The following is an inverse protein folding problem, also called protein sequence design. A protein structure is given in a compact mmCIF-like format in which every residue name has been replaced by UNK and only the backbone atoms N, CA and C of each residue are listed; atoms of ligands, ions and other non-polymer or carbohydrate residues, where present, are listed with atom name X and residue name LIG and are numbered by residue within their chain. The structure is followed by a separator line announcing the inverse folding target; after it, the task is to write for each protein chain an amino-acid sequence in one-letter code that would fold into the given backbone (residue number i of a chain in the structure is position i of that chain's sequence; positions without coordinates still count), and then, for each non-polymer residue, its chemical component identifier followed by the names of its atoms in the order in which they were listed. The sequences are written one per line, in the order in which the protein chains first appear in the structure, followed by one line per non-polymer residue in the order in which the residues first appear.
data_IF_336730727776
#
_entry.id   IF_336730727776
#
_cell.length_a   1.000
_cell.length_b   1.000
_cell.length_c   1.000
_cell.angle_alpha   90.00
_cell.angle_beta   90.00
_cell.angle_gamma   90.00
#
_symmetry.space_group_name_H-M   'P 1'
#
loop_
_entity.id
_entity.type
_entity.pdbx_description
1 polymer ?
#
# COMPACT_ATOMS: atom_id res chain seq x y z
N UNK A 1 -3.11 5.18 -23.76
CA UNK A 1 -2.72 5.78 -22.39
C UNK A 1 -2.98 4.86 -21.21
N UNK A 2 -2.14 5.13 -19.94
CA UNK A 2 -2.00 4.16 -18.84
C UNK A 2 -3.24 4.47 -18.37
N UNK A 3 -3.79 3.50 -17.61
CA UNK A 3 -4.56 4.08 -16.14
C UNK A 3 -3.61 4.49 -15.04
N UNK A 4 -4.12 5.63 -14.56
CA UNK A 4 -3.29 6.32 -13.63
C UNK A 4 -3.87 5.78 -11.84
N UNK A 5 -3.48 5.16 -10.69
CA UNK A 5 -4.07 5.09 -9.39
C UNK A 5 -3.44 6.20 -8.45
N UNK A 6 -3.77 7.04 -7.81
CA UNK A 6 -3.06 7.57 -6.82
C UNK A 6 -2.72 6.94 -5.93
N UNK A 7 -1.81 7.43 -5.07
CA UNK A 7 -1.19 6.67 -4.14
C UNK A 7 -2.31 5.89 -2.91
N UNK A 8 -2.15 4.59 -2.45
CA UNK A 8 -3.03 3.99 -1.35
C UNK A 8 -3.01 5.03 -0.19
N UNK A 9 -3.90 5.45 0.52
CA UNK A 9 -3.59 6.16 1.54
C UNK A 9 -4.61 5.00 2.35
N UNK A 10 -4.39 5.98 4.01
CA UNK A 10 -5.56 4.84 5.08
C UNK A 10 -7.04 4.96 4.65
N UNK A 11 -7.40 5.50 3.71
CA UNK A 11 -9.23 5.16 3.06
C UNK A 11 -8.88 4.98 1.60
N UNK A 12 -8.30 4.07 1.15
CA UNK A 12 -8.18 2.86 0.30
C UNK A 12 -9.46 1.98 -0.06
N UNK A 13 -9.36 1.45 0.75
CA UNK A 13 -10.25 0.53 1.47
C UNK A 13 -11.53 0.62 1.50
N UNK A 14 -12.25 1.71 1.86
CA UNK A 14 -12.96 2.60 1.83
C UNK A 14 -13.69 3.35 0.84
N UNK A 15 -12.99 3.58 -0.01
CA UNK A 15 -12.70 4.62 -1.68
C UNK A 15 -13.43 3.04 -2.09
N UNK A 16 -12.71 1.92 -2.69
CA UNK A 16 -12.50 0.51 -3.28
C UNK A 16 -13.71 -0.41 -2.50
N UNK A 17 -14.32 -0.22 -1.26
CA UNK A 17 -15.56 -1.30 -1.03
C UNK A 17 -16.42 -0.45 -0.39
N UNK A 18 -18.23 -0.79 -1.17
CA UNK A 18 -18.90 -0.39 -0.23
C UNK A 18 -19.04 0.95 -0.94
N UNK A 19 -19.79 1.95 -0.24
CA UNK A 19 -20.74 2.99 -0.94
C UNK A 19 -19.57 4.62 -0.97
N UNK A 20 -17.86 3.75 -0.88
CA UNK A 20 -16.87 5.28 -0.91
C UNK A 20 -17.15 6.31 -0.15
N UNK A 21 -17.45 5.93 1.15
CA UNK A 21 -17.82 6.58 2.05
C UNK A 21 -16.15 6.62 3.16
N UNK A 22 -16.16 7.29 3.30
CA UNK A 22 -14.74 7.27 4.54
C UNK A 22 -15.56 7.05 5.87
N UNK A 23 -14.61 5.82 6.44
CA UNK A 23 -15.40 5.89 7.96
C UNK A 23 -14.05 6.76 8.80
N UNK A 24 -14.68 6.37 10.05
CA UNK A 24 -14.46 6.84 11.15
C UNK A 24 -12.88 6.25 11.43
N UNK A 25 -11.99 6.85 12.38
CA UNK A 25 -10.76 5.98 12.39
C UNK A 25 -10.84 4.46 12.99
N UNK A 26 -11.87 4.29 13.72
CA UNK A 26 -12.06 3.15 14.85
C UNK A 26 -12.73 1.99 13.76
N UNK A 27 -12.92 2.07 12.74
CA UNK A 27 -13.48 1.50 11.44
C UNK A 27 -12.47 0.87 10.51
N UNK A 28 -11.03 2.22 10.44
CA UNK A 28 -10.24 2.11 9.49
C UNK A 28 -8.74 2.33 10.10
N UNK A 29 -8.97 1.02 10.63
CA UNK A 29 -7.08 0.26 11.38
C UNK A 29 -6.84 0.86 12.57
N UNK A 30 -7.71 1.63 13.01
CA UNK A 30 -7.24 2.79 14.72
C UNK A 30 -6.01 3.55 13.63
N UNK A 31 -5.77 3.90 12.79
CA UNK A 31 -4.89 4.44 11.95
C UNK A 31 -4.95 6.12 12.13
N UNK A 32 -4.04 6.82 11.94
CA UNK A 32 -4.15 8.49 11.99
C UNK A 32 -2.59 8.99 11.67
N UNK A 33 -2.44 9.41 10.45
CA UNK A 33 -1.18 10.25 10.10
C UNK A 33 -0.76 10.99 11.16
N UNK A 34 -1.23 12.30 11.38
CA UNK A 34 -0.98 13.49 12.14
C UNK A 34 -0.47 12.59 13.49
N UNK A 35 -1.11 11.49 13.82
CA UNK A 35 -0.46 11.18 15.17
C UNK A 35 0.69 9.98 15.26
N UNK A 36 0.88 9.66 13.79
CA UNK A 36 2.30 9.17 13.78
C UNK A 36 3.28 10.05 13.56
N UNK A 37 3.56 11.27 12.82
CA UNK A 37 4.43 12.55 12.69
C UNK A 37 3.92 13.55 13.91
N UNK A 38 3.11 13.49 14.93
CA UNK A 38 3.15 14.46 16.49
C UNK A 38 4.18 13.14 17.41
N UNK A 39 3.69 12.22 17.77
CA UNK A 39 3.90 11.28 19.00
C UNK A 39 4.47 9.31 18.32
N UNK A 40 5.50 9.71 17.36
CA UNK A 40 5.74 8.40 16.50
C UNK A 40 6.07 7.43 17.72
N UNK A 41 6.66 7.73 18.84
CA UNK A 41 7.19 6.92 19.92
C UNK A 41 6.08 6.38 20.79
N UNK A 42 4.73 6.97 20.88
CA UNK A 42 3.21 6.41 21.94
C UNK A 42 3.44 4.71 21.81
N UNK A 43 3.49 4.87 23.51
CA UNK A 43 3.45 2.95 23.42
C UNK A 43 2.41 1.94 22.88
N UNK A 44 1.10 2.93 22.41
CA UNK A 44 0.35 2.20 21.73
C UNK A 44 0.64 0.99 20.88
N UNK A 45 1.76 1.67 20.49
CA UNK A 45 1.89 1.11 18.90
C UNK A 45 1.49 1.44 17.44
N UNK A 46 0.37 2.93 17.50
CA UNK A 46 -0.17 3.09 16.34
C UNK A 46 0.78 3.31 14.95
N UNK A 47 2.11 3.75 15.86
CA UNK A 47 3.54 3.69 14.26
C UNK A 47 3.36 2.71 13.40
N UNK A 48 3.18 1.52 14.28
CA UNK A 48 3.21 0.07 13.57
C UNK A 48 1.97 -0.42 12.85
N UNK A 49 0.67 -0.12 13.74
CA UNK A 49 -0.51 -0.25 13.07
C UNK A 49 -0.70 0.01 12.29
N UNK A 50 -0.61 1.62 12.25
CA UNK A 50 -0.58 2.59 10.68
C UNK A 50 0.09 1.70 9.59
N UNK A 51 1.44 1.00 9.46
CA UNK A 51 2.12 1.01 8.72
C UNK A 51 1.82 -0.36 8.43
N UNK A 52 1.13 -1.66 9.29
CA UNK A 52 0.61 -2.59 8.63
C UNK A 52 -0.68 -2.54 7.43
N UNK A 53 -1.79 -1.47 8.19
CA UNK A 53 -3.00 -0.80 7.65
C UNK A 53 -2.46 -0.64 5.66
N UNK A 54 -1.34 0.29 5.50
CA UNK A 54 -0.92 0.58 4.75
C UNK A 54 -0.36 -0.26 3.51
N UNK A 55 0.62 -0.94 4.07
CA UNK A 55 0.92 -2.23 4.02
C UNK A 55 -0.52 -3.32 3.58
N UNK A 56 -1.40 -3.66 3.68
CA UNK A 56 -2.30 -3.90 3.49
C UNK A 56 -3.49 -3.23 2.31
N UNK A 57 -3.67 -2.31 2.16
CA UNK A 57 -4.02 -1.17 1.59
C UNK A 57 -2.92 -1.38 0.01
N UNK A 58 -1.95 -1.19 0.22
CA UNK A 58 -0.98 -0.95 -0.90
C UNK A 58 -0.90 -2.74 -1.84
N UNK A 59 -1.33 -3.45 -1.06
CA UNK A 59 -1.65 -4.96 -1.62
C UNK A 59 -2.79 -4.94 -2.18
N UNK A 60 -3.87 -4.39 -1.59
CA UNK A 60 -4.98 -4.46 -2.42
C UNK A 60 -5.17 -3.29 -3.84
N UNK A 61 -4.26 -2.51 -3.79
CA UNK A 61 -4.19 -1.41 -4.51
C UNK A 61 -3.98 -2.26 -5.48
N UNK A 62 -2.58 -3.17 -5.44
CA UNK A 62 -1.29 -4.11 -6.46
C UNK A 62 -2.21 -5.05 -7.00
N UNK A 63 -3.28 -5.61 -7.01
CA UNK A 63 -4.50 -6.63 -6.77
C UNK A 63 -4.83 -5.84 -8.20
N UNK A 64 -6.17 -4.60 -7.55
CA UNK A 64 -6.94 -3.63 -8.88
C UNK A 64 -6.22 -3.76 -9.58
N UNK A 65 -4.96 -2.93 -9.73
CA UNK A 65 -4.14 -2.61 -10.67
C UNK A 65 -3.79 -3.96 -11.61
N UNK A 66 -3.49 -5.34 -11.18
CA UNK A 66 -3.01 -6.56 -12.11
C UNK A 66 -4.52 -6.60 -12.66
N UNK A 67 -5.76 -6.95 -11.57
CA UNK A 67 -7.19 -6.87 -12.32
C UNK A 67 -7.61 -6.38 -13.52
N UNK A 68 -7.48 -4.84 -13.57
CA UNK A 68 -7.19 -3.89 -14.46
C UNK A 68 -6.25 -4.52 -15.28
N UNK A 69 -5.36 -4.61 -15.36
CA UNK A 69 -4.26 -5.42 -16.37
C UNK A 69 -4.61 -6.56 -17.33
N UNK A 70 -5.14 -7.47 -16.45
CA UNK A 70 -5.24 -8.70 -16.86
C UNK A 70 -6.48 -8.75 -17.28
N UNK A 71 -7.59 -8.38 -17.15
CA UNK A 71 -9.22 -7.94 -17.71
C UNK A 71 -8.89 -7.13 -19.06
N UNK A 72 -7.76 -5.90 -19.13
CA UNK A 72 -8.13 -4.95 -20.53
C UNK A 72 -7.05 -4.82 -20.91
N UNK A 73 -6.13 -5.46 -20.63
CA UNK A 73 -5.12 -5.00 -21.36
C UNK A 73 -4.48 -3.61 -21.36
N UNK A 74 -4.89 -3.06 -20.56
CA UNK A 74 -4.78 -1.80 -20.61
C UNK A 74 -3.29 -1.37 -19.28
N UNK A 75 -2.35 -1.21 -19.59
CA UNK A 75 -0.93 -0.67 -18.60
C UNK A 75 -1.38 0.26 -17.33
N UNK A 76 -0.73 0.09 -15.93
CA UNK A 76 -1.85 0.84 -15.28
C UNK A 76 -0.11 1.35 -14.70
N UNK A 77 0.08 3.08 -13.99
CA UNK A 77 1.00 3.41 -13.44
C UNK A 77 -0.15 3.81 -11.83
N UNK A 78 1.17 3.20 -11.01
CA UNK A 78 0.87 3.46 -9.76
C UNK A 78 2.12 4.07 -8.86
N UNK A 79 1.67 4.94 -8.30
CA UNK A 79 2.74 5.25 -6.88
C UNK A 79 2.66 4.50 -5.69
N UNK A 80 4.16 4.00 -5.68
CA UNK A 80 4.60 3.34 -4.66
C UNK A 80 3.81 2.11 -4.25
N UNK A 81 4.63 0.70 -4.81
CA UNK A 81 4.05 -0.72 -5.10
C UNK A 81 4.29 -1.04 -3.34
N UNK A 82 3.57 -2.52 -3.06
CA UNK A 82 3.86 -3.40 -1.90
C UNK A 82 5.32 -3.69 -1.38
N UNK A 83 6.44 -3.76 -2.94
CA UNK A 83 7.62 -3.83 -3.13
C UNK A 83 8.20 -2.93 -2.47
N UNK A 84 8.05 -1.95 -2.37
CA UNK A 84 8.76 -0.59 -2.20
C UNK A 84 8.56 -0.39 -0.76
N UNK A 85 7.29 -0.90 -0.06
CA UNK A 85 6.91 -0.53 1.61
C UNK A 85 7.80 -0.88 2.35
N UNK A 86 8.86 -1.98 2.73
CA UNK A 86 9.42 -2.30 3.43
C UNK A 86 10.64 -1.03 3.96
N UNK A 87 10.91 -0.20 2.88
CA UNK A 87 11.59 1.02 3.64
C UNK A 87 11.34 1.95 4.50
N UNK A 88 10.49 1.96 4.49
CA UNK A 88 9.68 2.78 5.30
C UNK A 88 9.93 2.42 6.93
N UNK A 89 9.26 0.62 6.46
CA UNK A 89 9.74 -0.02 8.08
C UNK A 89 10.86 0.00 8.33
N UNK A 90 12.06 -0.14 7.77
CA UNK A 90 13.52 -0.55 7.96
C UNK A 90 13.68 1.24 8.52
N UNK A 91 13.32 2.70 7.84
CA UNK A 91 13.57 3.73 8.54
C UNK A 91 12.77 3.55 10.31
N UNK A 92 11.94 3.37 10.00
CA UNK A 92 11.04 3.27 11.54
C UNK A 92 11.81 2.65 12.27
N UNK A 93 12.36 1.63 12.44
CA UNK A 93 13.05 0.83 12.82
C UNK A 93 14.70 1.40 13.85
N UNK A 94 15.30 2.11 12.66
CA UNK A 94 16.29 2.65 12.70
C UNK A 94 16.29 4.10 13.60
N UNK A 95 14.78 4.36 13.34
CA UNK A 95 14.28 5.79 14.36
C UNK A 95 14.12 5.43 15.96
N UNK A 96 13.52 3.94 15.92
CA UNK A 96 13.27 3.42 17.30
C UNK A 96 11.74 3.89 17.40
N UNK A 97 11.10 4.20 16.65
CA UNK A 97 9.88 3.98 16.49
C UNK A 97 8.88 2.88 16.61
N UNK A 98 9.40 1.69 16.26
CA UNK A 98 9.05 0.36 16.30
C UNK A 98 9.88 -0.49 17.12
N UNK A 99 9.29 -1.43 17.54
CA UNK A 99 10.05 -2.66 17.91
C UNK A 99 10.57 -3.75 16.99
N UNK A 100 11.37 -4.30 17.50
CA UNK A 100 11.91 -5.77 16.31
C UNK A 100 11.02 -6.87 16.55
N UNK A 101 10.36 -6.89 17.54
CA UNK A 101 9.13 -8.08 16.73
C UNK A 101 8.12 -7.33 15.84
N UNK A 102 7.90 -5.96 15.62
CA UNK A 102 6.87 -5.70 14.74
C UNK A 102 7.85 -5.97 13.00
N UNK A 103 9.09 -5.63 13.61
CA UNK A 103 9.78 -6.15 12.13
C UNK A 103 9.85 -7.55 11.47
N UNK A 104 9.89 -8.13 12.75
CA UNK A 104 9.74 -9.84 12.33
C UNK A 104 8.64 -10.07 11.97
N UNK A 105 7.52 -9.26 12.37
CA UNK A 105 6.16 -9.61 12.36
C UNK A 105 5.81 -9.14 10.90
N UNK A 106 6.61 -7.78 10.33
CA UNK A 106 5.86 -7.55 9.19
C UNK A 106 6.90 -8.33 7.62
N UNK A 107 7.97 -8.79 8.54
CA UNK A 107 8.67 -9.75 7.25
C UNK A 107 7.86 -10.94 7.09
N UNK A 108 7.38 -11.79 8.40
CA UNK A 108 6.47 -12.76 7.87
C UNK A 108 4.76 -12.35 6.75
N UNK A 109 4.97 -11.09 7.51
CA UNK A 109 3.55 -10.78 6.30
C UNK A 109 3.69 -10.66 4.81
N UNK A 110 5.05 -9.84 4.69
CA UNK A 110 5.80 -9.61 3.46
C UNK A 110 5.98 -10.67 2.63
N UNK A 111 6.69 -11.63 3.05
CA UNK A 111 6.93 -13.08 2.23
C UNK A 111 5.79 -13.43 2.09
N UNK A 112 4.98 -13.76 3.07
CA UNK A 112 3.70 -14.63 2.58
C UNK A 112 2.67 -13.85 1.57
N UNK A 113 2.40 -12.62 1.50
CA UNK A 113 1.88 -11.76 0.83
C UNK A 113 1.95 -11.24 -0.29
N UNK A 114 3.39 -10.91 -0.55
CA UNK A 114 4.51 -10.15 -2.23
C UNK A 114 4.52 -11.92 -2.93
N UNK A 115 4.66 -12.81 -2.15
CA UNK A 115 5.28 -13.96 -3.37
C UNK A 115 3.85 -14.73 -4.08
N UNK A 116 3.12 -14.37 -3.62
CA UNK A 116 2.17 -15.10 -5.39
C UNK A 116 1.62 -14.19 -6.23
N UNK A 117 2.66 -12.60 -5.81
CA UNK A 117 2.24 -11.75 -7.32
C UNK A 117 3.96 -11.08 -7.76
N UNK A 118 3.33 -10.83 -9.28
CA UNK A 118 4.89 -10.59 -10.47
C UNK A 118 4.98 -9.39 -10.22
N UNK A 119 6.24 -8.95 -9.91
CA UNK A 119 7.01 -7.82 -9.73
C UNK A 119 6.37 -6.74 -10.66
N UNK A 120 6.81 -5.38 -10.60
CA UNK A 120 6.17 -4.63 -11.75
C UNK A 120 7.04 -4.32 -12.95
N UNK A 121 6.62 -4.52 -13.98
CA UNK A 121 7.71 -4.44 -15.62
C UNK A 121 8.79 -3.44 -15.39
N UNK A 122 8.76 -1.72 -14.49
CA UNK A 122 9.07 -0.72 -14.26
C UNK A 122 9.14 -0.08 -13.65
N UNK A 123 10.25 0.32 -12.73
CA UNK A 123 10.09 1.15 -11.95
C UNK A 123 10.88 2.60 -12.02
N UNK A 124 10.30 3.77 -12.15
CA UNK A 124 10.95 4.99 -12.01
C UNK A 124 11.15 5.42 -10.37
N UNK A 125 12.14 5.33 -10.02
CA UNK A 125 12.63 6.53 -8.98
C UNK A 125 13.35 8.02 -9.37
N UNK A 126 12.84 9.06 -8.31
CA UNK A 126 13.09 9.99 -8.41
C UNK A 126 14.18 10.61 -7.57
N UNK A 127 15.14 10.58 -7.69
CA UNK A 127 16.12 11.08 -6.62
C UNK A 127 16.21 12.62 -6.89
N UNK A 128 16.01 12.58 -5.29
CA UNK A 128 15.57 14.05 -4.87
C UNK A 128 16.50 14.29 -2.98
N UNK A 129 17.61 15.01 -3.23
CA UNK A 129 18.40 15.20 -1.85
C UNK A 129 17.37 15.33 -0.38
N UNK A 130 17.81 14.75 0.59
CA UNK A 130 17.15 14.95 1.48
C UNK A 130 16.84 16.12 2.14
N UNK A 131 17.48 17.28 1.78
CA UNK A 131 17.97 19.04 2.24
C UNK A 131 16.66 19.21 1.03
N UNK A 132 16.39 19.09 0.24
CA UNK A 132 15.33 19.47 -0.90
C UNK A 132 14.10 19.29 -0.55
N UNK A 133 14.24 18.09 -0.20
CA UNK A 133 13.26 17.16 0.33
C UNK A 133 12.23 17.69 1.78
N UNK A 134 13.41 17.71 2.65
CA UNK A 134 12.93 18.83 3.65
C UNK A 134 12.56 20.60 2.93
N UNK A 135 13.06 21.26 2.51
CA UNK A 135 12.58 22.10 1.74
C UNK A 135 11.04 22.70 1.36
N UNK A 136 10.78 21.36 0.30
CA UNK A 136 9.55 20.87 0.16
C UNK A 136 8.39 20.64 1.15
N UNK A 137 8.80 19.96 2.01
CA UNK A 137 7.67 19.51 3.01
C UNK A 137 7.54 20.84 3.92
N UNK A 138 8.39 22.11 3.84
CA UNK A 138 8.23 23.27 4.79
C UNK A 138 7.91 23.83 4.07
N UNK A 139 7.25 23.85 2.63
CA UNK A 139 6.94 24.85 2.23
C UNK A 139 5.37 24.48 1.90
N UNK A 140 5.08 23.28 1.15
CA UNK A 140 3.67 22.84 1.11
C UNK A 140 3.09 21.42 1.18
N UNK A 141 4.06 20.84 2.33
CA UNK A 141 3.02 20.18 3.60
C UNK A 141 2.89 19.91 4.05
N UNK A 142 1.90 19.36 5.11
CA UNK A 142 0.69 19.27 6.33
C UNK A 142 1.50 19.92 7.19
N UNK A 143 0.96 20.61 8.08
CA UNK A 143 1.30 21.31 9.60
C UNK A 143 1.96 20.25 10.32
N UNK A 144 1.28 18.85 10.51
CA UNK A 144 1.97 17.65 10.82
C UNK A 144 3.27 16.94 10.46
N UNK A 145 3.31 16.86 8.68
CA UNK A 145 4.20 16.08 8.38
C UNK A 145 5.94 17.25 8.52
N UNK A 146 5.53 18.45 8.50
CA UNK A 146 6.76 19.19 8.98
C UNK A 146 7.37 18.80 9.87
N UNK A 147 6.60 18.27 11.21
CA UNK A 147 7.65 17.71 12.15
C UNK A 147 8.86 16.20 11.72
N UNK A 148 8.81 15.69 10.68
CA UNK A 148 9.48 14.85 9.97
C UNK A 148 11.14 14.80 10.33
N UNK A 149 11.53 13.74 10.95
CA UNK A 149 12.85 13.98 11.23
C UNK A 149 13.78 14.31 10.12
N UNK A 150 14.75 14.89 9.88
CA UNK A 150 16.21 14.90 8.84
C UNK A 150 16.36 13.05 8.61
N UNK A 151 16.92 12.71 9.98
CA UNK A 151 17.10 11.06 9.89
C UNK A 151 16.50 10.25 9.60
N UNK A 152 14.83 10.52 9.80
CA UNK A 152 14.30 9.47 9.22
C UNK A 152 13.71 9.11 7.62
N UNK A 153 14.20 10.53 7.34
CA UNK A 153 14.19 10.82 5.84
C UNK A 153 15.64 10.25 5.10
N UNK A 154 16.89 10.68 5.47
CA UNK A 154 18.15 9.74 5.01
C UNK A 154 17.71 8.48 5.20
N UNK A 155 17.11 8.06 6.51
CA UNK A 155 16.93 6.49 6.50
C UNK A 155 16.19 5.85 5.48
N UNK A 156 15.42 6.41 4.95
CA UNK A 156 14.29 6.17 3.82
C UNK A 156 15.13 6.47 2.38
N UNK A 157 15.82 7.61 2.29
CA UNK A 157 16.77 7.52 0.97
C UNK A 157 17.71 6.15 0.69
N UNK A 158 18.47 6.20 1.71
CA UNK A 158 19.37 5.28 2.11
C UNK A 158 18.61 3.27 2.39
N UNK A 159 17.65 3.17 2.57
CA UNK A 159 16.88 1.76 2.49
C UNK A 159 16.50 1.93 0.49
N UNK A 160 16.31 2.88 0.47
CA UNK A 160 15.66 3.00 -1.27
C UNK A 160 16.93 2.69 -2.11
N UNK A 161 18.44 3.04 -1.73
CA UNK A 161 19.30 3.07 -2.21
C UNK A 161 20.25 1.69 -2.52
N UNK A 162 20.26 1.23 -0.95
CA UNK A 162 20.74 0.41 -0.69
C UNK A 162 20.40 -1.32 -0.51
N UNK A 163 18.48 -1.30 -0.72
CA UNK A 163 18.36 -2.40 -0.52
C UNK A 163 17.09 -2.84 -1.56
N UNK A 164 16.02 -1.71 -2.28
CA UNK A 164 15.00 -2.06 -2.80
C UNK A 164 16.08 -1.59 -3.89
N UNK A 165 16.29 -0.97 -4.50
CA UNK A 165 16.77 -0.19 -6.08
C UNK A 165 17.40 -1.74 -6.61
N UNK A 166 18.82 -2.48 -5.56
CA UNK A 166 19.67 -3.38 -5.88
C UNK A 166 18.73 -4.46 -6.34
N UNK A 167 17.67 -4.91 -5.38
CA UNK A 167 16.82 -6.42 -5.12
C UNK A 167 15.62 -6.01 -6.61
N UNK A 168 14.66 -4.59 -6.99
CA UNK A 168 13.90 -4.94 -7.94
C UNK A 168 14.76 -4.47 -9.10
N UNK A 169 15.78 -4.49 -9.39
CA UNK A 169 16.70 -4.41 -10.44
C UNK A 169 16.96 -5.85 -11.37
N UNK A 170 16.74 -6.97 -10.74
CA UNK A 170 17.23 -8.30 -10.47
C UNK A 170 16.16 -8.81 -12.01
N UNK A 171 14.16 -8.02 -11.13
CA UNK A 171 13.61 -8.91 -11.64
C UNK A 171 12.52 -7.59 -12.85
N UNK A 172 13.09 -6.32 -11.97
CA UNK A 172 12.14 -5.09 -12.88
C UNK A 172 13.26 -4.58 -13.79
N UNK A 173 12.67 -3.70 -14.90
CA UNK A 173 13.76 -2.48 -15.51
C UNK A 173 13.72 -1.55 -14.50
N UNK A 174 14.76 -0.45 -14.36
CA UNK A 174 14.62 0.70 -13.42
C UNK A 174 15.59 1.46 -14.05
N UNK A 175 14.53 3.06 -14.13
CA UNK A 175 14.93 4.12 -14.53
C UNK A 175 14.96 4.86 -13.17
N UNK A 176 16.16 5.60 -13.47
CA UNK A 176 16.53 6.56 -12.37
C UNK A 176 16.56 7.96 -12.64
N UNK A 177 15.56 9.20 -12.38
CA UNK A 177 15.98 10.29 -12.66
C UNK A 177 15.86 11.39 -11.64
N UNK A 178 16.89 12.56 -11.48
CA UNK A 178 16.56 13.33 -10.98
C UNK A 178 15.74 14.46 -10.62
N UNK A 179 15.17 15.02 -10.04
CA UNK A 179 14.40 16.18 -9.51
C UNK A 179 14.43 16.90 -11.19
N UNK A 180 15.23 17.37 -11.30
CA UNK A 180 15.18 18.37 -12.64
C UNK A 180 14.98 17.36 -13.86
N UNK A 181 15.53 16.22 -13.90
CA UNK A 181 14.87 15.71 -15.59
C UNK A 181 13.38 15.04 -15.34
N UNK A 182 12.72 14.63 -14.38
CA UNK A 182 11.59 14.24 -14.46
C UNK A 182 10.35 15.78 -15.05
N UNK A 183 10.93 16.47 -14.81
CA UNK A 183 10.76 17.93 -15.15
C UNK A 183 9.80 17.60 -16.81
N UNK A 184 10.92 17.07 -17.47
CA UNK A 184 10.95 16.52 -18.83
C UNK A 184 9.94 14.98 -19.00
N UNK A 185 9.26 15.49 -19.25
CA UNK A 185 7.56 14.35 -19.35
C UNK A 185 8.50 13.90 -20.75
N UNK A 186 8.71 14.21 -21.65
CA UNK A 186 8.39 13.98 -23.08
C UNK A 186 9.97 12.95 -23.02
N UNK A 187 10.59 13.09 -22.76
CA UNK A 187 12.19 12.66 -22.26
C UNK A 187 11.94 11.00 -21.48
N UNK A 188 11.03 11.27 -20.35
CA UNK A 188 10.71 9.89 -19.34
C UNK A 188 9.91 9.61 -20.22
N UNK A 189 8.91 9.47 -21.35
CA UNK A 189 8.38 8.87 -22.25
C UNK A 189 9.07 8.14 -22.96
N UNK A 190 9.74 8.72 -23.78
CA UNK A 190 11.10 8.38 -24.95
C UNK A 190 11.75 7.12 -23.93
N UNK A 191 12.14 7.32 -22.86
CA UNK A 191 12.94 6.17 -22.37
C UNK A 191 12.45 5.09 -22.18
N UNK A 192 11.00 5.23 -21.70
CA UNK A 192 10.06 4.34 -21.12
C UNK A 192 9.93 3.35 -22.65
N UNK A 193 9.67 3.74 -24.08
CA UNK A 193 9.60 3.78 -25.67
C UNK A 193 10.57 2.56 -25.79
N UNK A 194 11.80 3.21 -25.21
CA UNK A 194 13.05 2.76 -25.58
C UNK A 194 13.72 1.52 -25.03
N UNK A 195 12.67 1.27 -23.66
CA UNK A 195 13.35 0.16 -22.75
C UNK A 195 12.49 -1.39 -23.73
N UNK A 196 13.52 -2.13 -23.79
CA UNK A 196 13.10 -3.79 -23.81
C UNK A 196 12.60 -4.27 -22.55
N UNK A 197 11.89 -5.34 -22.27
CA UNK A 197 10.92 -5.78 -21.09
C UNK A 197 11.50 -6.87 -21.19
N UNK A 198 13.18 -7.44 -20.98
CA UNK A 198 13.34 -8.95 -21.48
C UNK A 198 13.81 -9.64 -20.22
N UNK A 199 13.53 -8.70 -18.84
CA UNK A 199 13.79 -9.24 -17.50
C UNK A 199 12.00 -9.77 -17.00
N UNK A 200 12.19 -11.33 -16.21
CA UNK A 200 11.18 -11.90 -15.52
C UNK A 200 11.14 -11.57 -13.84
N UNK A 201 9.99 -12.55 -13.76
CA UNK A 201 8.92 -13.65 -14.07
C UNK A 201 8.27 -13.13 -15.15
N UNK A 202 7.78 -12.45 -15.79
CA UNK A 202 6.98 -11.60 -16.54
C UNK A 202 6.46 -12.66 -18.01
N UNK A 203 7.93 -12.67 -18.69
CA UNK A 203 8.08 -13.56 -20.01
C UNK A 203 8.11 -15.32 -20.02
N UNK A 204 7.66 -15.70 -18.58
CA UNK A 204 7.93 -16.85 -18.16
C UNK A 204 6.26 -17.36 -18.37
N UNK A 205 5.32 -16.25 -18.13
CA UNK A 205 3.89 -16.98 -18.01
C UNK A 205 3.00 -17.13 -19.20
N UNK A 206 2.24 -17.94 -18.40
CA UNK A 206 1.45 -18.82 -19.73
C UNK A 206 0.25 -18.32 -19.17
N UNK A 207 -1.04 -18.78 -20.16
CA UNK A 207 -2.30 -18.43 -20.39
C UNK A 207 -3.33 -18.99 -18.62
N UNK A 208 -2.39 -20.02 -18.20
CA UNK A 208 -2.70 -20.90 -17.48
C UNK A 208 -2.82 -20.11 -16.47
N UNK A 209 -1.12 -19.99 -16.14
CA UNK A 209 -0.70 -19.28 -14.78
C UNK A 209 -1.07 -17.82 -14.83
N UNK A 210 -1.42 -16.73 -15.90
CA UNK A 210 -2.49 -15.62 -16.06
C UNK A 210 -3.79 -15.62 -15.50
N UNK A 211 -4.36 -16.87 -15.39
CA UNK A 211 -5.45 -17.27 -15.07
C UNK A 211 -5.58 -17.88 -13.96
N UNK A 212 -5.42 -18.14 -12.85
CA UNK A 212 -4.51 -18.07 -11.52
C UNK A 212 -4.15 -16.85 -10.67
N UNK A 213 -3.19 -16.46 -11.81
CA UNK A 213 -3.02 -14.81 -10.52
C UNK A 213 -3.97 -13.86 -11.10
N UNK A 214 -5.08 -13.77 -12.27
CA UNK A 214 -6.04 -13.40 -12.01
C UNK A 214 -7.21 -13.52 -11.11
N UNK A 215 -7.24 -15.33 -10.99
CA UNK A 215 -8.43 -15.49 -9.93
C UNK A 215 -8.35 -15.23 -8.46
N UNK A 216 -7.03 -15.31 -8.29
CA UNK A 216 -6.27 -14.93 -6.87
C UNK A 216 -6.31 -13.63 -6.87
N UNK A 217 -6.11 -12.15 -7.44
CA UNK A 217 -6.46 -11.08 -7.54
C UNK A 217 -7.87 -10.30 -7.08
N UNK A 218 -8.73 -11.18 -7.25
CA UNK A 218 -10.21 -10.93 -7.99
C UNK A 218 -10.71 -11.40 -6.06
N UNK A 219 -10.32 -12.12 -5.29
CA UNK A 219 -10.52 -12.59 -4.43
C UNK A 219 -10.25 -11.38 -3.03
N UNK A 220 -10.50 -10.51 -3.08
CA UNK A 220 -10.20 -9.24 -1.89
C UNK A 220 -9.91 -9.72 -0.68
N UNK A 221 -10.58 -10.82 -0.43
CA UNK A 221 -10.65 -11.44 1.14
C UNK A 221 -9.80 -12.17 1.54
N UNK A 222 -9.43 -13.36 0.36
CA UNK A 222 -8.52 -14.05 0.63
C UNK A 222 -6.77 -13.15 0.49
N UNK A 223 -6.96 -12.37 -0.23
CA UNK A 223 -5.80 -11.34 -0.20
C UNK A 223 -5.21 -11.03 1.65
N UNK A 224 -6.12 -9.76 1.99
CA UNK A 224 -6.36 -9.53 3.36
C UNK A 224 -5.72 -11.04 4.28
N UNK A 225 -6.20 -11.74 4.30
CA UNK A 225 -5.99 -12.80 4.82
C UNK A 225 -4.66 -13.26 5.31
N UNK A 226 -3.84 -13.11 4.84
CA UNK A 226 -2.24 -13.03 4.62
C UNK A 226 -1.69 -11.70 5.27
N UNK A 227 -2.26 -10.72 5.57
CA UNK A 227 -1.98 -9.84 6.28
C UNK A 227 -2.69 -9.59 7.54
N UNK A 228 -3.76 -10.46 8.03
CA UNK A 228 -3.87 -11.02 9.45
C UNK A 228 -3.67 -12.89 9.54
N UNK A 229 -2.19 -12.60 9.98
CA UNK A 229 -1.56 -13.87 10.05
C UNK A 229 -2.03 -14.17 11.71
N UNK A 230 -1.79 -15.10 12.15
CA UNK A 230 -2.52 -15.29 13.98
C UNK A 230 -1.30 -15.25 14.70
N UNK A 231 -0.32 -14.25 14.82
CA UNK A 231 0.97 -13.64 15.18
C UNK A 231 0.70 -12.45 16.32
N UNK A 232 0.45 -12.71 17.54
CA UNK A 232 -0.48 -12.08 18.75
C UNK A 232 0.98 -11.05 18.95
N UNK A 233 1.22 -9.73 18.28
CA UNK A 233 1.93 -8.93 19.00
C UNK A 233 1.20 -7.70 19.75
N UNK A 234 1.44 -6.77 20.57
CA UNK A 234 0.35 -5.88 21.57
C UNK A 234 0.64 -4.77 20.51
N UNK A 235 0.82 -4.46 19.46
CA UNK A 235 0.50 -3.36 18.65
C UNK A 235 -0.84 -3.43 17.68
N UNK A 236 -1.15 -4.47 17.02
CA UNK A 236 -1.61 -4.14 16.15
C UNK A 236 -2.86 -5.65 16.84
N UNK A 237 -2.89 -6.63 17.70
CA UNK A 237 -3.94 -7.26 18.51
C UNK A 237 -4.68 -6.67 19.30
N UNK A 238 -6.05 -6.59 18.75
CA UNK A 238 -7.35 -6.70 19.40
C UNK A 238 -8.10 -7.31 20.37
N UNK A 239 -8.30 -7.02 21.18
CA UNK A 239 -9.20 -7.83 22.19
C UNK A 239 -10.98 -7.95 22.05
N UNK A 240 -10.71 -9.48 22.04
CA UNK A 240 -11.99 -9.78 21.81
C UNK A 240 -13.49 -8.72 21.64
N UNK A 241 -13.40 -8.47 23.16
CA UNK A 241 -14.56 -7.31 23.48
C UNK A 241 -14.66 -6.19 22.32
N UNK A 242 -13.33 -5.79 22.49
CA UNK A 242 -13.42 -4.54 21.58
C UNK A 242 -13.77 -4.94 19.75
N UNK A 243 -13.30 -6.19 19.65
CA UNK A 243 -13.52 -6.12 18.23
C UNK A 243 -15.18 -6.26 18.15
N UNK A 244 -15.74 -7.10 19.15
CA UNK A 244 -17.03 -7.58 18.80
C UNK A 244 -18.29 -6.27 19.31
N UNK A 245 -17.86 -5.47 19.85
CA UNK A 245 -18.20 -3.69 19.61
C UNK A 245 -18.03 -3.25 19.13
N UNK A 246 -16.67 -3.21 18.24
CA UNK A 246 -16.48 -2.18 16.78
C UNK A 246 -17.57 -3.08 15.82
N UNK A 247 -17.65 -4.04 15.28
CA UNK A 247 -17.85 -5.47 14.59
C UNK A 247 -19.40 -5.09 14.13
N UNK A 248 -20.26 -4.62 15.75
CA UNK A 248 -21.88 -4.34 15.76
C UNK A 248 -22.19 -3.02 15.64
N UNK A 249 -20.93 -2.16 15.69
CA UNK A 249 -21.24 -0.70 15.25
C UNK A 249 -21.03 -0.41 14.23
N UNK A 250 -20.21 -1.18 13.18
CA UNK A 250 -19.61 -1.08 11.61
C UNK A 250 -20.96 -1.68 11.07
N UNK A 251 -21.15 -2.55 11.42
CA UNK A 251 -22.65 -3.51 11.05
C UNK A 251 -24.05 -2.67 11.24
N UNK A 252 -23.93 -1.95 12.12
CA UNK A 252 -25.13 -0.79 12.54
C UNK A 252 -24.65 0.30 11.72
N UNK A 253 -24.06 0.47 10.56
CA UNK A 253 -24.13 1.74 9.50
C UNK A 253 -24.87 1.36 8.73
N UNK A 254 -25.56 2.81 7.66
CA UNK A 254 -26.36 2.26 6.53
C UNK A 254 -25.50 1.61 5.78
N UNK A 255 -26.15 0.93 5.13
CA UNK A 255 -25.31 -0.18 3.62
C UNK A 255 -24.75 -0.99 3.68
N UNK A 256 -23.88 -1.35 5.54
CA UNK A 256 -23.03 -2.00 5.85
C UNK A 256 -23.42 -3.20 6.37
N UNK A 257 -24.86 -3.57 7.10
CA UNK A 257 -25.65 -4.89 7.75
C UNK A 257 -25.30 -6.28 6.50
N UNK A 258 -25.79 -6.10 5.38
CA UNK A 258 -25.25 -7.39 4.61
C UNK A 258 -24.38 -7.09 2.92
N UNK A 259 -24.14 -8.13 2.42
CA UNK A 259 -23.20 -7.82 0.95
C UNK A 259 -24.11 -6.69 0.40
N UNK A 260 -23.38 -6.08 -0.39
CA UNK A 260 -23.71 -4.64 -0.87
C UNK A 260 -24.71 -5.27 -2.39
N UNK A 261 -26.06 -4.68 -2.44
CA UNK A 261 -27.25 -4.79 -3.49
C UNK A 261 -28.07 -5.68 -2.58
N UNK A 262 -28.23 -5.59 -1.06
CA UNK A 262 -28.92 -6.76 0.20
C UNK A 262 -29.30 -5.57 1.12
N UNK A 263 -29.11 -4.66 0.70
CA UNK A 263 -29.52 -3.58 2.23
C UNK A 263 -30.19 -2.64 2.13
N UNK A 264 -31.85 -3.32 2.42
CA UNK A 264 -32.83 -2.26 2.72
C UNK A 264 -33.14 -1.19 2.89
N UNK A 265 -32.44 -0.67 3.89
CA UNK A 265 -31.97 0.48 4.65
C UNK A 265 -31.23 1.67 3.56
N UNK A 266 -30.22 1.36 2.36
CA UNK A 266 -30.17 1.94 1.23
C UNK A 266 -30.76 2.12 0.01
N UNK A 267 -31.90 1.56 0.68
CA UNK A 267 -32.69 1.84 -1.03
C UNK A 267 -32.63 0.18 -1.72
N UNK A 268 -31.94 -0.85 -1.22
CA UNK A 268 -31.65 -2.22 -2.46
C UNK A 268 -33.27 -2.80 -2.66
N UNK A 269 -33.02 -2.78 -3.85
CA UNK A 269 -34.42 -3.35 -4.58
C UNK A 269 -34.52 -5.07 -5.11
N UNK A 270 -35.25 -5.80 -4.97
CA UNK A 270 -35.72 -6.75 -5.56
C UNK A 270 -34.29 -7.82 -3.92
N UNK A 271 -34.28 -7.79 -3.04
CA UNK A 271 -33.62 -8.07 -2.63
C UNK A 271 -33.84 -9.58 -2.14
N UNK A 272 -34.95 -10.36 -2.51
CA UNK A 272 -35.69 -11.67 -1.93
C UNK A 272 -35.63 -12.09 -3.72
N UNK A 273 -35.03 -11.73 -4.67
CA UNK A 273 -34.84 -12.54 -5.69
C UNK A 273 -33.67 -12.16 -6.45
N UNK A 274 -32.31 -11.56 -5.43
CA UNK A 274 -31.24 -11.64 -6.14
C UNK A 274 -30.44 -12.91 -5.37
#
# INVERSE_FOLDING_TARGET
GMKYFPEADIHYLNRTCGDGSLLPEKFNGFCNMERFYTDPKSPDGHSYRLQAWLFGNRVLQYADALEHLLSTGQGVVLERSPFSDFVFLDAMFKQGYIHKRCLDHYKEIKDISICEFLPPHLVIYIDVPVPEVQKRIQEKGEPYEKKVSPSYLQNIEDAYKKTFLPEISEDSEVLQYTAAEVEDVERVIEDIEFLKFDKGPWLEQDDVSFHHLRLHVQDKDALLDFAAIPRFIPEITIGGIEFDKIYYEYRALPGRKYKQGYNADVGDKWIWLK
#
